data_IF_803745344691
#
_entry.id   IF_803745344691
#
_cell.length_a   1.000
_cell.length_b   1.000
_cell.length_c   1.000
_cell.angle_alpha   90.00
_cell.angle_beta   90.00
_cell.angle_gamma   90.00
#
_symmetry.space_group_name_H-M   'P 1'
#
loop_
_entity.id
_entity.type
_entity.pdbx_description
1 polymer ?
#
# COMPACT_ATOMS: atom_id res chain seq x y z
N UNK A 1 36.82 -12.14 41.54
CA UNK A 1 37.20 -11.67 40.21
C UNK A 1 35.87 -12.94 39.63
N UNK A 2 35.25 -11.65 38.69
CA UNK A 2 33.95 -12.82 38.22
C UNK A 2 34.96 -13.67 37.11
N UNK A 3 34.35 -15.36 37.18
CA UNK A 3 35.13 -15.94 35.82
C UNK A 3 34.52 -15.64 34.87
N UNK A 4 35.00 -15.87 33.75
CA UNK A 4 34.94 -15.35 32.33
C UNK A 4 34.18 -16.56 31.46
N UNK A 5 34.58 -17.31 32.03
CA UNK A 5 33.32 -18.63 31.66
C UNK A 5 32.17 -18.30 32.08
N UNK A 6 31.30 -17.24 32.84
CA UNK A 6 30.02 -17.09 32.78
C UNK A 6 29.50 -15.83 31.79
N UNK A 7 30.42 -15.16 31.42
CA UNK A 7 30.44 -14.10 29.82
C UNK A 7 29.82 -14.26 28.83
N UNK A 8 30.68 -15.80 28.25
CA UNK A 8 30.50 -16.74 27.13
C UNK A 8 28.58 -16.64 26.82
N UNK A 9 28.08 -17.37 27.55
CA UNK A 9 26.77 -17.10 27.16
C UNK A 9 25.69 -16.47 27.01
N UNK A 10 26.25 -15.29 27.79
CA UNK A 10 25.05 -13.85 27.68
C UNK A 10 26.15 -13.13 26.17
N UNK A 11 27.55 -13.26 25.92
CA UNK A 11 28.04 -13.23 24.28
C UNK A 11 27.21 -13.54 23.46
N UNK A 12 27.24 -14.81 23.37
CA UNK A 12 26.57 -15.62 22.22
C UNK A 12 25.03 -15.30 22.22
N UNK A 13 24.39 -14.90 23.26
CA UNK A 13 22.68 -14.40 23.29
C UNK A 13 22.79 -13.20 22.19
N UNK A 14 23.70 -12.40 22.76
CA UNK A 14 23.87 -11.09 21.90
C UNK A 14 23.64 -10.92 20.52
N UNK A 15 24.71 -11.97 20.17
CA UNK A 15 24.79 -12.11 18.98
C UNK A 15 23.44 -13.13 18.26
N UNK A 16 22.75 -13.63 18.72
CA UNK A 16 21.47 -14.02 17.66
C UNK A 16 20.66 -12.70 17.78
N UNK A 17 20.67 -11.80 18.73
CA UNK A 17 19.28 -10.64 18.27
C UNK A 17 19.77 -10.07 17.25
N UNK A 18 20.76 -10.13 16.75
CA UNK A 18 21.06 -9.00 15.33
C UNK A 18 20.35 -9.89 14.32
N UNK A 19 19.70 -10.34 14.47
CA UNK A 19 19.41 -11.09 12.91
C UNK A 19 17.71 -10.86 12.85
N UNK A 20 17.45 -9.88 13.50
CA UNK A 20 15.85 -9.38 12.78
C UNK A 20 16.09 -8.20 11.58
N UNK A 21 16.02 -9.83 10.44
CA UNK A 21 15.82 -8.97 9.27
C UNK A 21 14.53 -8.43 8.24
N UNK A 22 14.65 -7.08 9.52
CA UNK A 22 13.36 -6.25 8.99
C UNK A 22 14.09 -5.14 8.19
N UNK A 23 13.59 -5.46 6.76
CA UNK A 23 13.49 -4.74 5.08
C UNK A 23 12.55 -3.65 5.28
N UNK A 24 12.58 -2.36 5.98
CA UNK A 24 11.68 -1.63 5.95
C UNK A 24 10.93 -1.35 4.61
N UNK A 25 9.68 -1.28 4.22
CA UNK A 25 8.83 -0.96 2.97
C UNK A 25 9.80 -0.17 2.18
N UNK A 26 9.94 1.26 3.05
CA UNK A 26 10.68 2.33 2.38
C UNK A 26 11.59 2.18 1.63
N UNK A 27 12.41 1.23 1.90
CA UNK A 27 14.15 0.63 1.02
C UNK A 27 13.44 0.44 -0.02
N UNK A 28 12.41 -0.16 -0.37
CA UNK A 28 12.28 -0.15 -2.05
C UNK A 28 11.96 0.72 -2.93
N UNK A 29 12.29 2.53 -2.15
CA UNK A 29 12.40 3.27 -2.93
C UNK A 29 13.83 3.86 -3.93
N UNK A 30 14.53 3.25 -3.28
CA UNK A 30 16.11 3.74 -3.77
C UNK A 30 16.54 3.60 -4.92
N UNK A 31 15.85 2.36 -5.95
CA UNK A 31 16.56 1.54 -6.75
C UNK A 31 15.53 1.06 -7.96
N UNK A 32 14.46 1.95 -8.11
CA UNK A 32 13.47 1.84 -9.00
C UNK A 32 14.36 2.25 -10.45
N UNK A 33 14.41 1.01 -11.44
CA UNK A 33 14.88 1.97 -13.14
C UNK A 33 13.78 2.95 -14.26
N UNK A 34 12.93 3.38 -13.23
CA UNK A 34 11.48 4.19 -14.28
C UNK A 34 10.72 4.88 -12.92
N UNK A 35 10.31 5.84 -13.79
CA UNK A 35 9.43 7.18 -13.15
C UNK A 35 8.29 6.46 -13.33
N UNK A 36 7.13 7.46 -12.77
CA UNK A 36 5.38 7.33 -13.05
C UNK A 36 4.89 8.70 -13.39
N UNK A 37 4.18 9.17 -14.25
CA UNK A 37 3.90 10.11 -14.35
C UNK A 37 2.34 10.03 -14.18
N UNK A 38 1.84 10.54 -13.30
CA UNK A 38 0.10 10.46 -12.87
C UNK A 38 -0.24 11.54 -14.11
N UNK A 39 -0.89 11.15 -15.14
CA UNK A 39 -2.02 12.01 -15.87
C UNK A 39 -3.33 12.57 -15.26
N UNK A 40 -4.05 11.29 -14.90
CA UNK A 40 -5.15 11.59 -14.27
C UNK A 40 -5.61 10.69 -12.84
N UNK A 41 -6.33 10.78 -12.22
CA UNK A 41 -7.05 9.97 -11.19
C UNK A 41 -8.28 10.42 -11.18
N UNK A 42 -9.28 9.73 -11.35
CA UNK A 42 -10.77 10.08 -11.08
C UNK A 42 -11.20 8.94 -10.08
N UNK A 43 -12.20 9.19 -9.27
CA UNK A 43 -12.71 8.35 -8.30
C UNK A 43 -12.99 8.23 -6.85
N UNK A 44 -13.22 7.71 -5.80
CA UNK A 44 -13.12 8.20 -4.56
C UNK A 44 -11.96 8.68 -3.95
N UNK A 45 -12.29 10.39 -3.68
CA UNK A 45 -11.68 11.40 -3.48
C UNK A 45 -10.75 11.13 -2.29
N UNK A 46 -10.91 10.29 -1.32
CA UNK A 46 -9.97 9.88 0.07
C UNK A 46 -8.92 9.14 -0.42
N UNK A 47 -9.19 8.20 -0.97
CA UNK A 47 -8.39 7.04 -1.27
C UNK A 47 -7.32 7.60 -2.61
N UNK A 48 -7.96 8.38 -3.59
CA UNK A 48 -7.34 9.44 -4.59
C UNK A 48 -5.92 10.19 -4.03
N UNK A 49 -6.50 10.83 -2.80
CA UNK A 49 -5.76 11.54 -2.36
C UNK A 49 -4.36 10.64 -1.60
N UNK A 50 -5.02 10.04 -1.01
CA UNK A 50 -3.61 9.17 -0.64
C UNK A 50 -2.90 8.64 -1.61
N UNK A 51 -3.40 7.36 -2.78
CA UNK A 51 -2.86 6.77 -3.42
C UNK A 51 -1.72 7.83 -4.28
N UNK A 52 -2.44 9.18 -5.05
CA UNK A 52 -1.55 9.83 -5.30
C UNK A 52 -0.33 10.86 -4.52
N UNK A 53 -0.47 10.84 -2.90
CA UNK A 53 0.82 11.51 -2.64
C UNK A 53 1.74 10.05 -2.48
N UNK A 54 1.03 9.06 -2.74
CA UNK A 54 2.80 7.93 -2.56
C UNK A 54 2.55 7.85 -4.00
N UNK A 55 2.13 8.06 -5.45
CA UNK A 55 2.78 7.79 -6.71
C UNK A 55 3.94 8.98 -7.11
N UNK A 56 3.50 10.05 -6.46
CA UNK A 56 4.35 11.31 -6.76
C UNK A 56 5.77 11.07 -5.85
N UNK A 57 6.06 9.96 -5.40
CA UNK A 57 7.34 9.73 -4.92
C UNK A 57 8.24 9.39 -5.93
N UNK A 58 7.39 8.53 -6.78
CA UNK A 58 8.41 7.75 -7.66
C UNK A 58 8.21 8.85 -9.53
N UNK A 59 8.19 10.37 -9.13
CA UNK A 59 7.47 11.48 -10.34
C UNK A 59 8.73 11.65 -10.26
N UNK A 60 9.74 11.36 -10.27
CA UNK A 60 11.61 12.27 -10.45
C UNK A 60 11.71 11.65 -11.93
N UNK A 61 11.78 12.73 -12.85
CA UNK A 61 11.74 12.70 -14.12
C UNK A 61 13.51 12.73 -14.16
N UNK A 62 14.12 11.29 -14.18
CA UNK A 62 15.81 11.40 -14.60
C UNK A 62 15.68 10.73 -16.00
N UNK A 63 16.59 11.37 -16.65
CA UNK A 63 16.54 11.32 -18.02
C UNK A 63 16.74 9.96 -18.30
N UNK A 64 17.69 8.92 -17.67
CA UNK A 64 17.92 8.16 -17.97
C UNK A 64 17.11 6.67 -17.31
N UNK A 65 15.57 7.26 -17.04
CA UNK A 65 15.09 6.25 -16.69
C UNK A 65 13.73 6.06 -17.58
N UNK A 66 12.84 4.59 -17.64
CA UNK A 66 11.63 4.36 -18.53
C UNK A 66 10.81 4.96 -17.83
N UNK A 67 9.66 6.27 -18.64
CA UNK A 67 8.72 6.45 -17.69
C UNK A 67 7.18 6.04 -18.10
N UNK A 68 6.63 5.82 -17.17
CA UNK A 68 5.20 5.27 -17.30
C UNK A 68 4.08 6.36 -17.24
N UNK A 69 3.40 6.85 -17.94
CA UNK A 69 2.29 7.34 -18.12
C UNK A 69 0.95 6.51 -17.55
N UNK A 70 0.59 7.00 -16.42
CA UNK A 70 -0.53 6.70 -15.52
C UNK A 70 -2.15 6.88 -15.55
N UNK A 71 -3.20 6.55 -16.04
CA UNK A 71 -4.67 7.21 -15.74
C UNK A 71 -5.27 5.95 -14.86
N UNK A 72 -6.20 6.39 -13.88
CA UNK A 72 -6.46 5.67 -12.76
C UNK A 72 -7.97 6.02 -12.41
N UNK A 73 -8.93 4.69 -12.28
CA UNK A 73 -10.03 5.24 -12.55
C UNK A 73 -10.19 4.40 -11.05
N UNK A 74 -10.71 4.93 -9.62
CA UNK A 74 -11.09 4.01 -8.18
C UNK A 74 -12.37 4.06 -8.01
N UNK A 75 -12.88 3.06 -7.26
CA UNK A 75 -14.12 2.49 -6.84
C UNK A 75 -14.31 2.26 -5.45
N UNK A 76 -14.50 2.95 -4.42
CA UNK A 76 -14.65 2.57 -3.24
C UNK A 76 -15.76 2.06 -2.69
N UNK A 77 -16.01 0.77 -2.29
CA UNK A 77 -17.44 -0.09 -1.62
C UNK A 77 -17.02 -0.02 -0.01
N UNK A 78 -18.35 0.22 0.80
CA UNK A 78 -18.19 -0.30 2.18
C UNK A 78 -19.58 -1.33 2.15
N UNK A 79 -19.30 -2.41 2.39
CA UNK A 79 -20.69 -3.29 2.39
C UNK A 79 -20.34 -4.00 4.20
N UNK A 80 -21.39 -3.64 4.70
CA UNK A 80 -22.21 -4.91 5.64
C UNK A 80 -21.77 -6.36 5.60
N UNK A 81 -20.21 -6.52 5.81
CA UNK A 81 -19.88 -8.29 5.71
C UNK A 81 -20.81 -8.90 6.91
N UNK A 82 -20.77 -8.86 8.32
CA UNK A 82 -21.59 -9.18 9.15
C UNK A 82 -22.69 -7.94 10.14
N UNK A 83 -23.51 -8.87 10.78
CA UNK A 83 -24.88 -8.48 11.64
C UNK A 83 -24.64 -9.27 12.73
N UNK A 84 -25.41 -7.82 13.98
CA UNK A 84 -25.28 -8.71 15.46
C UNK A 84 -26.80 -9.50 15.29
N UNK A 85 -26.93 -9.80 16.50
CA UNK A 85 -28.77 -10.72 16.63
C UNK A 85 -29.66 -9.83 16.52
N UNK A 86 -29.83 -8.11 16.90
CA UNK A 86 -30.23 -7.32 16.53
C UNK A 86 -30.61 -6.68 15.35
N UNK A 87 -29.57 -7.24 14.24
CA UNK A 87 -29.64 -7.25 12.78
C UNK A 87 -28.50 -5.65 12.38
N UNK A 88 -28.11 -5.48 13.35
CA UNK A 88 -27.34 -3.71 13.40
C UNK A 88 -25.67 -4.81 12.53
N UNK A 89 -25.26 -3.83 12.03
CA UNK A 89 -23.75 -4.02 11.37
C UNK A 89 -22.59 -4.19 12.43
N UNK A 90 -22.43 -5.63 12.32
CA UNK A 90 -21.28 -5.80 13.18
C UNK A 90 -19.27 -5.45 12.84
N UNK A 91 -19.53 -5.77 11.48
CA UNK A 91 -18.25 -5.38 10.18
C UNK A 91 -18.56 -5.16 8.88
N UNK A 92 -17.85 -4.19 8.54
CA UNK A 92 -17.94 -4.19 7.28
C UNK A 92 -16.63 -4.57 6.58
N UNK A 93 -17.21 -4.84 5.14
CA UNK A 93 -16.03 -5.08 4.24
C UNK A 93 -15.58 -3.91 3.33
N UNK A 94 -14.21 -3.19 3.48
CA UNK A 94 -13.96 -2.59 2.41
C UNK A 94 -13.31 -2.35 0.94
N UNK A 95 -13.91 -2.60 0.20
CA UNK A 95 -13.38 -2.96 -1.40
C UNK A 95 -12.68 -1.70 -1.92
N UNK A 96 -12.02 -1.98 -2.71
CA UNK A 96 -11.14 -0.95 -3.22
C UNK A 96 -11.19 -1.34 -5.08
N UNK A 97 -11.32 -0.86 -6.17
CA UNK A 97 -11.26 -1.54 -7.41
C UNK A 97 -10.67 0.13 -8.15
N UNK A 98 -9.62 -0.70 -8.68
CA UNK A 98 -8.73 0.53 -9.41
C UNK A 98 -8.08 -0.15 -10.82
N UNK A 99 -9.39 0.33 -11.64
CA UNK A 99 -8.69 0.46 -13.37
C UNK A 99 -7.70 1.35 -13.89
N UNK A 100 -6.23 1.09 -14.48
CA UNK A 100 -5.26 1.33 -14.50
C UNK A 100 -5.04 1.53 -16.10
N UNK A 101 -4.92 2.64 -17.05
CA UNK A 101 -4.10 2.34 -18.08
C UNK A 101 -2.62 2.97 -18.08
N UNK A 102 -1.39 1.95 -18.51
CA UNK A 102 -0.35 2.00 -18.45
C UNK A 102 0.31 2.51 -19.67
N UNK A 103 0.84 3.55 -20.19
CA UNK A 103 1.34 3.94 -21.20
C UNK A 103 3.00 4.12 -21.40
N UNK A 104 3.63 3.88 -22.28
CA UNK A 104 4.88 4.34 -22.28
C UNK A 104 5.18 4.53 -23.73
N UNK A 105 6.28 5.01 -23.72
CA UNK A 105 6.97 5.36 -25.01
C UNK A 105 6.86 4.13 -26.16
N UNK A 106 6.98 2.94 -25.37
CA UNK A 106 8.05 1.98 -26.25
C UNK A 106 7.02 0.70 -26.13
N UNK A 107 5.51 0.93 -25.60
CA UNK A 107 4.58 -0.50 -25.78
C UNK A 107 3.21 0.24 -25.98
N UNK A 108 2.64 -0.39 -26.72
CA UNK A 108 0.93 -0.32 -26.25
C UNK A 108 0.47 0.09 -25.28
N UNK A 109 -0.67 0.98 -24.83
CA UNK A 109 -1.36 0.84 -23.47
C UNK A 109 -1.96 -0.50 -23.03
N UNK A 110 -1.76 -0.70 -21.91
CA UNK A 110 -2.11 -2.00 -21.01
C UNK A 110 -2.95 -1.34 -20.27
N UNK A 111 -4.39 -2.43 -20.00
CA UNK A 111 -5.32 -2.11 -19.06
C UNK A 111 -5.18 -2.88 -18.00
N UNK A 112 -5.02 -2.79 -17.14
CA UNK A 112 -5.12 -3.59 -15.48
C UNK A 112 -6.28 -3.27 -14.55
N UNK A 113 -6.63 -4.26 -13.82
CA UNK A 113 -7.55 -4.15 -12.89
C UNK A 113 -7.12 -4.44 -11.73
N UNK A 114 -7.11 -3.77 -10.32
CA UNK A 114 -6.35 -3.78 -9.11
C UNK A 114 -7.84 -4.03 -8.04
N UNK A 115 -7.51 -5.06 -7.04
CA UNK A 115 -9.02 -5.01 -6.26
C UNK A 115 -8.52 -5.60 -5.10
N UNK A 116 -9.04 -5.03 -3.99
CA UNK A 116 -8.36 -5.38 -2.52
C UNK A 116 -9.24 -4.86 -1.81
N UNK A 117 -9.38 -6.00 -0.74
CA UNK A 117 -10.42 -5.84 0.01
C UNK A 117 -9.72 -6.05 1.91
N UNK A 118 -10.22 -5.13 2.63
CA UNK A 118 -10.19 -5.05 4.27
C UNK A 118 -11.24 -5.03 4.86
N UNK A 119 -11.21 -5.68 5.43
CA UNK A 119 -12.04 -5.60 6.87
C UNK A 119 -12.45 -4.95 7.82
N UNK A 120 -13.38 -4.01 8.24
CA UNK A 120 -13.13 -3.21 9.39
C UNK A 120 -14.61 -3.25 10.41
N UNK A 121 -14.02 -3.21 11.67
CA UNK A 121 -14.82 -3.06 12.49
C UNK A 121 -16.13 -2.41 12.29
N UNK A 122 -16.94 -2.88 12.74
CA UNK A 122 -17.99 -1.08 13.49
C UNK A 122 -17.48 -0.77 14.69
N UNK A 123 -17.59 0.49 14.97
CA UNK A 123 -17.37 1.62 16.23
C UNK A 123 -18.20 2.21 16.48
N UNK A 124 -18.76 1.96 18.03
CA UNK A 124 -19.97 3.12 18.60
C UNK A 124 -19.93 4.51 18.16
N UNK A 125 -18.62 4.92 18.08
CA UNK A 125 -18.54 6.25 17.91
C UNK A 125 -18.84 6.45 16.41
N UNK A 126 -19.23 7.39 16.06
CA UNK A 126 -19.04 7.79 14.44
C UNK A 126 -17.85 8.65 13.91
N UNK A 127 -17.12 9.28 14.90
CA UNK A 127 -16.29 10.39 14.50
C UNK A 127 -14.82 9.49 14.41
N UNK A 128 -14.82 8.61 15.30
CA UNK A 128 -13.70 7.18 15.84
C UNK A 128 -13.73 6.13 14.19
N UNK A 129 -15.02 5.53 14.24
CA UNK A 129 -15.49 4.58 12.72
C UNK A 129 -14.65 5.77 11.59
N UNK A 130 -15.38 6.84 11.49
CA UNK A 130 -15.12 7.53 9.87
C UNK A 130 -12.93 7.98 10.18
N UNK A 131 -12.66 7.89 11.30
CA UNK A 131 -11.26 8.35 11.26
C UNK A 131 -10.29 6.86 11.20
N UNK A 132 -11.20 5.68 11.20
CA UNK A 132 -10.38 3.98 11.19
C UNK A 132 -10.84 3.63 9.86
N UNK A 133 -12.05 4.55 9.43
CA UNK A 133 -12.05 3.96 7.78
C UNK A 133 -10.94 4.81 6.45
N UNK A 134 -11.00 6.15 6.99
CA UNK A 134 -9.63 6.74 6.62
C UNK A 134 -8.35 6.10 6.72
N UNK A 135 -8.06 5.22 7.55
CA UNK A 135 -6.48 4.71 7.66
C UNK A 135 -7.23 3.58 7.47
N UNK A 136 -8.01 2.89 7.03
CA UNK A 136 -7.89 1.66 6.35
C UNK A 136 -7.86 2.08 4.88
N UNK A 137 -8.36 3.29 4.44
CA UNK A 137 -8.02 3.47 3.12
C UNK A 137 -6.85 3.48 2.85
N UNK A 138 -5.81 4.24 3.40
CA UNK A 138 -4.78 4.83 3.45
C UNK A 138 -3.91 3.57 3.34
N UNK A 139 -4.42 2.14 4.31
CA UNK A 139 -3.63 0.94 3.90
C UNK A 139 -4.05 0.29 2.56
N UNK A 140 -5.20 0.37 2.29
CA UNK A 140 -5.38 -0.05 0.42
C UNK A 140 -4.64 0.94 -0.40
N UNK A 141 -4.52 2.39 -0.28
CA UNK A 141 -3.65 2.63 -1.14
C UNK A 141 -2.05 2.18 -1.05
N UNK A 142 -1.30 1.76 -0.19
CA UNK A 142 0.10 1.10 0.27
C UNK A 142 -0.62 0.10 -0.77
N UNK A 143 -1.20 -1.02 -0.39
CA UNK A 143 -1.38 -2.39 -1.20
C UNK A 143 -1.23 -2.13 -2.72
N UNK A 144 -2.26 -1.22 -3.18
CA UNK A 144 -2.69 -0.69 -5.23
C UNK A 144 -1.28 -0.34 -5.37
N UNK A 145 -0.93 0.59 -4.50
CA UNK A 145 0.60 1.08 -4.79
C UNK A 145 1.51 -0.11 -5.42
N UNK A 146 2.08 -0.62 -3.87
CA UNK A 146 2.43 -2.13 -4.00
C UNK A 146 2.63 -2.56 -5.52
N UNK A 147 1.45 -3.53 -5.69
CA UNK A 147 0.85 -4.13 -7.08
C UNK A 147 1.14 -3.28 -8.26
N UNK A 148 1.04 -2.03 -8.54
CA UNK A 148 1.51 -1.15 -9.54
C UNK A 148 2.70 -1.10 -9.87
N UNK A 149 3.55 -0.91 -8.78
CA UNK A 149 4.82 -0.96 -8.40
C UNK A 149 5.60 -2.27 -9.12
N UNK A 150 4.94 -3.19 -8.48
CA UNK A 150 5.36 -5.08 -8.88
C UNK A 150 5.02 -4.93 -10.39
N UNK A 151 3.81 -4.63 -10.77
CA UNK A 151 3.91 -4.98 -11.92
C UNK A 151 4.72 -4.02 -12.77
N UNK A 152 4.64 -2.93 -12.85
CA UNK A 152 5.54 -1.71 -13.48
C UNK A 152 7.14 -2.06 -13.74
N UNK A 153 7.28 -3.27 -12.51
CA UNK A 153 9.08 -4.25 -12.67
C UNK A 153 9.35 -5.39 -13.83
N UNK A 154 7.81 -5.66 -14.40
CA UNK A 154 7.83 -6.95 -14.85
C UNK A 154 7.92 -6.32 -16.44
N UNK A 155 7.72 -5.09 -16.56
CA UNK A 155 8.11 -4.70 -18.32
C UNK A 155 9.05 -3.64 -18.73
#
# INVERSE_FOLDING_TARGET
MIKITKLIPIFLIILFLNNCGYTPRYALNKNVNFSINLIEIKGDREFNNSLKSKIARYGKKDVNKKVYDLNLTTRYNKNIKSKDAAGLAKEYELVITVNAIVKSELTDPKKLVFEETINMKKLEDAFEEKNYEKIMKENLSDIILDRIIMYLFKL
#
